data_IF_223017864413
#
_entry.id   IF_223017864413
#
_cell.length_a   1.000
_cell.length_b   1.000
_cell.length_c   1.000
_cell.angle_alpha   90.00
_cell.angle_beta   90.00
_cell.angle_gamma   90.00
#
_symmetry.space_group_name_H-M   'P 1'
#
loop_
_entity.id
_entity.type
_entity.pdbx_description
1 polymer ?
#
# COMPACT_ATOMS: atom_id res chain seq x y z
N UNK A 1 -2.74 11.60 17.68
CA UNK A 1 -1.41 12.37 17.18
C UNK A 1 -0.62 11.48 16.15
N UNK A 2 -0.73 12.42 14.84
CA UNK A 2 0.30 12.02 13.70
C UNK A 2 -0.46 11.84 12.62
N UNK A 3 -0.80 13.08 11.94
CA UNK A 3 -1.02 12.82 10.37
C UNK A 3 -1.22 14.51 10.21
N UNK A 4 -0.14 15.02 10.49
CA UNK A 4 -0.09 16.52 9.84
C UNK A 4 0.98 16.92 8.56
N UNK A 5 1.58 15.73 8.06
CA UNK A 5 2.23 16.20 6.94
C UNK A 5 2.66 14.56 6.29
N UNK A 6 1.33 14.83 5.11
CA UNK A 6 1.37 13.74 3.99
C UNK A 6 1.29 14.11 2.57
N UNK A 7 2.20 14.25 2.45
CA UNK A 7 2.79 14.51 0.86
C UNK A 7 1.95 14.19 -0.30
N UNK A 8 2.10 14.71 -1.16
CA UNK A 8 1.13 14.75 -2.21
C UNK A 8 1.24 13.19 -3.02
N UNK A 9 2.55 12.79 -2.57
CA UNK A 9 2.73 10.92 -3.54
C UNK A 9 1.83 10.67 -2.64
N UNK A 10 1.59 10.43 -1.31
CA UNK A 10 0.41 9.90 0.17
C UNK A 10 -0.74 9.82 -1.10
N UNK A 11 -1.36 10.66 -1.38
CA UNK A 11 -2.94 11.09 -1.61
C UNK A 11 -2.99 10.51 -3.32
N UNK A 12 -1.45 10.76 -4.35
CA UNK A 12 -1.91 9.92 -4.86
C UNK A 12 -1.89 8.48 -5.25
N UNK A 13 -1.09 7.80 -4.82
CA UNK A 13 -1.43 6.46 -3.79
C UNK A 13 -3.13 5.94 -3.59
N UNK A 14 -3.24 7.03 -2.81
CA UNK A 14 -4.51 6.43 -2.18
C UNK A 14 -5.88 6.70 -2.91
N UNK A 15 -5.63 7.81 -4.01
CA UNK A 15 -6.68 7.85 -4.73
C UNK A 15 -6.42 6.64 -5.90
N UNK A 16 -5.50 6.07 -6.44
CA UNK A 16 -5.21 4.90 -6.92
C UNK A 16 -6.09 3.51 -6.57
N UNK A 17 -5.87 3.80 -5.34
CA UNK A 17 -5.82 2.54 -4.65
C UNK A 17 -7.72 2.42 -4.37
N UNK A 18 -8.20 4.05 -3.70
CA UNK A 18 -10.04 3.70 -4.07
C UNK A 18 -10.51 3.73 -4.92
N UNK A 19 -10.09 4.44 -5.87
CA UNK A 19 -10.55 4.19 -7.59
C UNK A 19 -11.24 2.57 -7.33
N UNK A 20 -9.77 1.87 -7.55
CA UNK A 20 -9.43 0.48 -8.07
C UNK A 20 -10.96 -0.45 -7.03
N UNK A 21 -10.98 0.05 -5.06
CA UNK A 21 -11.70 -0.68 -4.51
C UNK A 21 -13.49 -0.47 -4.93
N UNK A 22 -13.05 0.57 -4.87
CA UNK A 22 -14.85 1.26 -5.50
C UNK A 22 -15.08 0.60 -6.34
N UNK A 23 -14.07 0.34 -7.57
CA UNK A 23 -15.05 -0.10 -8.93
C UNK A 23 -14.94 -1.86 -8.58
N UNK A 24 -14.12 -2.21 -7.54
CA UNK A 24 -14.11 -4.12 -7.05
C UNK A 24 -15.51 -4.19 -6.45
N UNK A 25 -16.31 -3.01 -5.59
CA UNK A 25 -17.16 -2.54 -4.69
C UNK A 25 -16.75 -3.28 -3.49
N UNK A 26 -15.64 -2.98 -2.62
CA UNK A 26 -14.93 -3.73 -2.03
C UNK A 26 -14.00 -2.84 -0.90
N UNK A 27 -14.33 -2.90 0.63
CA UNK A 27 -13.27 -2.24 1.33
C UNK A 27 -12.29 -3.10 2.11
N UNK A 28 -11.43 -2.53 1.98
CA UNK A 28 -10.13 -3.31 2.32
C UNK A 28 -8.93 -2.28 3.42
N UNK A 29 -8.34 -3.14 3.66
CA UNK A 29 -7.00 -2.33 4.21
C UNK A 29 -6.30 -2.49 3.23
N UNK A 30 -5.63 -1.80 3.31
CA UNK A 30 -3.83 -1.28 1.85
C UNK A 30 -2.83 -1.24 2.36
N UNK A 31 -1.93 -1.99 2.11
CA UNK A 31 -0.86 -1.82 2.56
C UNK A 31 0.27 -0.78 1.01
N UNK A 32 0.56 0.24 0.99
CA UNK A 32 0.81 0.62 -0.61
C UNK A 32 2.23 1.01 -0.29
N UNK A 33 3.49 0.25 -0.70
CA UNK A 33 4.88 0.56 -0.62
C UNK A 33 5.34 1.12 -2.36
N UNK A 34 6.12 1.99 -2.04
CA UNK A 34 7.12 3.04 -3.16
C UNK A 34 8.37 2.92 -2.75
N UNK A 35 8.90 1.72 -3.33
CA UNK A 35 10.75 2.19 -3.32
C UNK A 35 11.38 3.27 -4.65
N UNK A 36 11.92 3.83 -4.47
CA UNK A 36 12.66 5.04 -4.83
C UNK A 36 14.44 4.98 -4.55
N UNK A 37 14.74 4.26 -5.85
CA UNK A 37 15.84 4.05 -6.03
C UNK A 37 17.01 5.01 -6.50
N UNK A 38 18.13 5.03 -6.57
CA UNK A 38 19.46 5.93 -7.17
C UNK A 38 19.16 6.45 -8.47
N UNK A 39 18.68 5.42 -8.92
CA UNK A 39 18.12 5.64 -10.50
C UNK A 39 17.24 7.11 -11.09
N UNK A 40 16.17 7.02 -9.79
CA UNK A 40 15.79 8.23 -9.60
C UNK A 40 15.95 9.77 -9.43
N UNK A 41 15.96 9.80 -11.11
CA UNK A 41 17.18 11.39 -10.98
C UNK A 41 16.40 12.32 -11.71
N UNK A 42 15.05 12.19 -11.98
CA UNK A 42 14.38 13.39 -12.22
C UNK A 42 13.12 13.55 -11.31
N UNK A 43 12.40 14.72 -10.75
CA UNK A 43 11.03 14.53 -10.05
C UNK A 43 9.91 15.46 -11.25
N UNK A 44 9.34 14.08 -11.84
CA UNK A 44 8.44 14.76 -12.48
C UNK A 44 6.61 15.32 -11.97
N UNK A 45 7.06 14.77 -10.73
CA UNK A 45 5.60 15.11 -10.06
C UNK A 45 5.06 13.83 -9.64
N UNK A 46 3.82 14.54 -9.10
CA UNK A 46 3.02 12.82 -8.15
C UNK A 46 2.36 12.12 -9.33
N UNK A 47 2.25 12.63 -10.47
CA UNK A 47 1.10 11.81 -11.32
C UNK A 47 1.52 10.74 -11.35
N UNK A 48 3.24 10.50 -11.46
CA UNK A 48 3.92 9.13 -11.99
C UNK A 48 3.70 7.96 -10.81
N UNK A 49 3.80 8.86 -9.85
CA UNK A 49 3.55 7.91 -8.67
C UNK A 49 1.55 7.63 -8.42
N UNK A 50 0.74 7.64 -8.86
CA UNK A 50 -0.81 7.74 -9.12
C UNK A 50 -0.71 6.80 -10.75
N UNK A 51 -0.40 6.94 -11.57
CA UNK A 51 -0.36 6.31 -13.06
C UNK A 51 0.50 5.10 -12.29
N UNK A 52 1.87 4.99 -11.51
CA UNK A 52 2.42 3.48 -11.32
C UNK A 52 1.42 2.98 -10.54
N UNK A 53 0.85 3.03 -9.70
CA UNK A 53 -0.41 2.15 -8.77
C UNK A 53 -1.15 1.70 -9.57
N UNK A 54 -2.13 2.72 -10.25
CA UNK A 54 -2.91 2.70 -11.55
C UNK A 54 -2.70 1.47 -12.44
N UNK A 55 -1.46 0.99 -12.94
CA UNK A 55 -0.89 0.03 -13.54
C UNK A 55 -0.89 -1.00 -13.10
N UNK A 56 -0.32 -1.26 -11.57
CA UNK A 56 -0.16 -2.22 -10.82
C UNK A 56 -1.33 -2.39 -10.63
N UNK A 57 -2.29 -2.11 -10.02
CA UNK A 57 -3.94 -2.49 -9.81
C UNK A 57 -4.51 -2.45 -11.05
N UNK A 58 -4.12 -2.84 -12.22
CA UNK A 58 -4.86 -3.36 -13.46
C UNK A 58 -4.05 -4.65 -14.27
N UNK A 59 -2.58 -4.97 -13.75
CA UNK A 59 -2.09 -6.24 -13.95
C UNK A 59 -3.12 -7.08 -12.78
N UNK A 60 -2.58 -8.41 -13.35
CA UNK A 60 -3.05 -9.44 -12.18
C UNK A 60 -2.01 -9.79 -11.15
N UNK A 61 -3.02 -9.74 -10.18
CA UNK A 61 -1.82 -9.62 -9.12
C UNK A 61 -1.33 -11.29 -8.51
N UNK A 62 -1.11 -11.12 -7.75
CA UNK A 62 -0.32 -12.33 -6.56
C UNK A 62 -1.17 -12.64 -5.83
N UNK A 63 -1.82 -13.51 -5.65
CA UNK A 63 -2.72 -14.28 -4.37
C UNK A 63 -1.84 -15.08 -3.62
N UNK A 64 -2.06 -14.77 -2.32
CA UNK A 64 -1.98 -15.26 -1.06
C UNK A 64 -2.87 -15.38 -0.21
N UNK A 65 -2.83 -16.97 0.48
CA UNK A 65 -3.79 -17.20 1.30
C UNK A 65 -4.05 -16.78 2.57
N UNK A 66 -2.52 -16.45 2.80
CA UNK A 66 -1.68 -15.73 4.59
C UNK A 66 -1.12 -14.51 4.13
N UNK A 67 -1.53 -13.68 4.89
CA UNK A 67 -0.80 -12.61 5.15
C UNK A 67 0.84 -12.48 4.71
N UNK A 68 1.53 -13.15 6.03
CA UNK A 68 2.95 -13.96 5.79
C UNK A 68 3.52 -14.29 4.98
N UNK A 69 2.93 -15.20 4.22
CA UNK A 69 2.92 -15.42 2.75
C UNK A 69 3.55 -14.30 1.17
N UNK A 70 2.77 -13.23 1.59
CA UNK A 70 2.54 -12.06 0.76
C UNK A 70 3.95 -11.32 1.25
N UNK A 71 4.05 -11.21 2.78
CA UNK A 71 4.96 -10.22 3.19
C UNK A 71 6.49 -10.98 2.60
N UNK A 72 6.39 -12.69 2.96
CA UNK A 72 7.61 -13.00 2.91
C UNK A 72 8.17 -12.97 1.36
N UNK A 73 7.43 -12.83 0.48
CA UNK A 73 7.82 -12.24 -0.87
C UNK A 73 7.66 -11.22 -1.43
N UNK A 74 6.82 -10.02 -0.56
CA UNK A 74 7.52 -9.04 -1.16
C UNK A 74 8.83 -8.31 -0.47
N UNK A 75 9.43 -9.13 0.83
CA UNK A 75 11.03 -8.55 1.54
C UNK A 75 12.06 -9.78 0.61
N UNK A 76 11.49 -10.14 -0.27
CA UNK A 76 12.41 -10.35 -1.35
C UNK A 76 12.70 -9.53 -2.93
N UNK A 77 11.57 -9.16 -3.08
CA UNK A 77 11.86 -8.11 -4.44
C UNK A 77 11.93 -6.68 -3.74
N UNK A 78 11.84 -6.11 -2.45
CA UNK A 78 12.65 -5.21 -2.08
C UNK A 78 13.70 -4.63 -1.74
N UNK A 79 14.50 -3.67 -1.87
CA UNK A 79 16.12 -4.01 -1.70
C UNK A 79 16.22 -3.28 -0.22
N UNK A 80 15.14 -2.79 0.67
CA UNK A 80 15.30 -2.31 1.83
C UNK A 80 14.94 -3.71 2.89
N UNK A 81 15.83 -3.54 4.02
CA UNK A 81 15.28 -4.66 4.63
C UNK A 81 13.29 -4.57 5.77
N UNK A 82 12.50 -5.07 5.11
CA UNK A 82 10.81 -4.86 4.62
C UNK A 82 10.96 -5.82 6.42
N UNK A 83 11.23 -6.25 7.12
CA UNK A 83 11.64 -7.18 8.75
C UNK A 83 11.82 -5.77 9.55
N UNK A 84 12.51 -5.12 9.26
CA UNK A 84 12.90 -3.73 10.19
C UNK A 84 11.50 -2.78 10.05
N UNK A 85 11.19 -2.38 8.85
CA UNK A 85 10.01 -1.90 8.69
C UNK A 85 8.32 -2.51 9.36
N UNK A 86 8.59 -3.77 9.58
CA UNK A 86 7.26 -4.28 10.14
C UNK A 86 7.54 -4.69 11.31
N UNK A 87 8.47 -4.57 11.96
CA UNK A 87 8.60 -3.95 13.59
C UNK A 87 8.33 -2.45 13.90
N UNK A 88 8.93 -1.59 13.17
CA UNK A 88 8.53 0.10 13.21
C UNK A 88 6.93 -0.05 12.98
N UNK A 89 6.70 -0.50 12.16
CA UNK A 89 5.72 0.19 11.55
C UNK A 89 4.11 -0.54 12.22
N UNK A 90 3.71 -0.27 13.12
CA UNK A 90 1.66 -1.25 13.90
C UNK A 90 1.36 -2.48 12.91
N UNK A 91 1.99 -2.10 10.91
CA UNK A 91 1.41 -2.75 10.19
C UNK A 91 0.59 -4.32 10.65
N UNK A 92 1.01 -5.09 11.07
CA UNK A 92 0.41 -6.60 11.61
C UNK A 92 -0.55 -6.27 12.70
N UNK A 93 -0.44 -5.18 13.35
CA UNK A 93 -1.34 -4.65 14.64
C UNK A 93 -2.55 -4.22 14.02
N UNK A 94 -2.39 -3.31 12.98
CA UNK A 94 -3.60 -2.59 12.35
C UNK A 94 -4.04 -3.12 11.00
N UNK A 95 -3.23 -4.22 10.21
CA UNK A 95 -4.16 -4.96 9.50
C UNK A 95 -5.06 -5.84 10.04
N UNK A 96 -4.94 -6.24 11.39
CA UNK A 96 -5.30 -7.39 12.17
C UNK A 96 -6.63 -6.51 13.38
N UNK A 97 -6.47 -4.96 13.24
CA UNK A 97 -7.52 -4.52 14.16
C UNK A 97 -8.39 -4.17 12.92
N UNK A 98 -8.27 -3.93 11.78
CA UNK A 98 -9.21 -3.43 10.37
C UNK A 98 -10.46 -4.41 11.26
N UNK A 99 -11.46 -3.75 10.87
CA UNK A 99 -13.30 -4.37 11.21
C UNK A 99 -14.00 -3.72 9.47
N UNK A 100 -14.69 -4.58 9.11
CA UNK A 100 -15.40 -3.95 8.11
C UNK A 100 -16.27 -3.14 8.89
N UNK A 101 -17.22 -2.21 8.07
CA UNK A 101 -17.77 -1.54 8.32
C UNK A 101 -18.95 -2.18 9.08
N UNK A 102 -19.60 -2.88 8.69
CA UNK A 102 -20.41 -4.09 9.56
C UNK A 102 -20.12 -4.15 10.48
N UNK A 103 -18.98 -4.77 11.26
CA UNK A 103 -18.14 -5.33 12.01
C UNK A 103 -17.41 -3.86 12.93
N UNK A 104 -17.98 -2.59 12.55
CA UNK A 104 -17.70 -1.10 13.06
C UNK A 104 -19.45 -0.70 13.73
N UNK A 105 -20.01 -1.05 12.72
CA UNK A 105 -21.71 -0.72 13.51
C UNK A 105 -22.44 -1.79 14.45
N UNK A 106 -21.85 -3.08 14.22
CA UNK A 106 -21.97 -4.00 15.51
C UNK A 106 -21.13 -3.76 16.69
#
# INVERSE_FOLDING_TARGET
MGLEYMDGGHYAMRLAVLEKLFQMRRQAAVLALREVGPEYYAPVGVWQVREGVRRALSSEPLRFGELGWALDHLAREVRFNLRSLARSLYIAQFLKRWVSLEGFLD
#
